data_IF_536046011606
#
_entry.id   IF_536046011606
#
_cell.length_a   1.000
_cell.length_b   1.000
_cell.length_c   1.000
_cell.angle_alpha   90.00
_cell.angle_beta   90.00
_cell.angle_gamma   90.00
#
_symmetry.space_group_name_H-M   'P 1'
#
loop_
_entity.id
_entity.type
_entity.pdbx_description
1 polymer ?
#
# COMPACT_ATOMS: atom_id res chain seq x y z
N UNK A 1 -24.31 1.35 54.17
CA UNK A 1 -23.34 0.41 54.09
C UNK A 1 -22.60 0.60 52.57
N UNK A 2 -23.63 0.72 51.22
CA UNK A 2 -22.92 0.19 50.45
C UNK A 2 -22.28 1.48 49.47
N UNK A 3 -22.97 2.58 49.70
CA UNK A 3 -22.85 3.61 48.97
C UNK A 3 -21.15 4.17 48.88
N UNK A 4 -20.74 4.34 50.15
CA UNK A 4 -19.16 4.82 49.85
C UNK A 4 -18.62 3.32 49.54
N UNK A 5 -18.64 2.40 49.56
CA UNK A 5 -17.60 1.75 48.69
C UNK A 5 -17.81 1.57 47.55
N UNK A 6 -18.77 1.49 46.93
CA UNK A 6 -19.22 2.30 45.70
C UNK A 6 -18.10 3.27 44.94
N UNK A 7 -18.45 4.79 45.47
CA UNK A 7 -17.98 6.03 45.22
C UNK A 7 -16.34 5.24 45.87
N UNK A 8 -15.86 4.94 46.80
CA UNK A 8 -14.04 4.74 46.56
C UNK A 8 -13.64 3.41 45.20
N UNK A 9 -14.54 2.84 45.36
CA UNK A 9 -14.17 2.32 44.20
C UNK A 9 -13.73 2.94 42.39
N UNK A 10 -15.51 3.59 42.08
CA UNK A 10 -15.27 4.21 41.49
C UNK A 10 -14.09 5.12 41.17
N UNK A 11 -13.70 6.10 42.26
CA UNK A 11 -11.74 6.53 42.66
C UNK A 11 -11.37 6.07 41.94
N UNK A 12 -10.97 4.88 43.16
CA UNK A 12 -9.52 4.18 42.65
C UNK A 12 -9.98 3.58 40.83
N UNK A 13 -10.45 2.91 40.77
CA UNK A 13 -10.93 2.60 39.29
C UNK A 13 -10.48 3.54 38.20
N UNK A 14 -11.18 5.40 38.34
CA UNK A 14 -10.39 6.15 37.68
C UNK A 14 -9.24 7.00 38.15
N UNK A 15 -8.46 6.28 39.13
CA UNK A 15 -7.17 6.95 39.13
C UNK A 15 -6.49 6.33 38.21
N UNK A 16 -5.12 7.09 38.02
CA UNK A 16 -3.86 6.36 36.61
C UNK A 16 -3.49 5.04 37.17
N UNK A 17 -3.27 4.72 38.81
CA UNK A 17 -2.93 3.64 39.31
C UNK A 17 -3.96 2.41 38.76
N UNK A 18 -5.17 2.71 39.40
CA UNK A 18 -6.16 1.90 38.92
C UNK A 18 -6.55 1.65 37.25
N UNK A 19 -6.34 2.71 36.39
CA UNK A 19 -6.68 2.43 34.67
C UNK A 19 -5.48 1.01 34.35
N UNK A 20 -4.25 1.65 34.71
CA UNK A 20 -2.92 0.50 34.51
C UNK A 20 -3.41 -0.31 35.05
N UNK A 21 -3.69 -0.69 36.13
CA UNK A 21 -4.34 -2.06 36.88
C UNK A 21 -4.58 -2.64 35.82
N UNK A 22 -5.97 -2.10 35.42
CA UNK A 22 -7.38 -2.60 34.42
C UNK A 22 -6.56 -2.87 33.06
N UNK A 23 -5.74 -2.06 32.62
CA UNK A 23 -4.82 -1.99 31.57
C UNK A 23 -4.03 -3.41 31.42
N UNK A 24 -3.41 -3.82 32.62
CA UNK A 24 -2.54 -4.59 32.59
C UNK A 24 -3.72 -6.32 32.89
N UNK A 25 -4.61 -5.86 33.39
CA UNK A 25 -5.46 -7.50 33.73
C UNK A 25 -6.22 -7.38 32.37
N UNK A 26 -6.69 -6.64 31.70
CA UNK A 26 -7.24 -6.87 30.06
C UNK A 26 -5.99 -7.40 29.14
N UNK A 27 -4.83 -6.95 29.42
CA UNK A 27 -3.62 -7.52 28.34
C UNK A 27 -3.99 -9.40 28.46
N UNK A 28 -4.41 -9.69 29.83
CA UNK A 28 -3.99 -11.19 29.46
C UNK A 28 -5.56 -11.49 29.97
N UNK A 29 -6.92 -10.89 29.61
CA UNK A 29 -8.13 -11.91 30.07
C UNK A 29 -8.45 -12.23 28.55
N UNK A 30 -8.83 -13.65 28.67
CA UNK A 30 -9.71 -14.35 27.69
C UNK A 30 -10.37 -13.29 26.84
N UNK A 31 -10.44 -13.66 25.29
CA UNK A 31 -11.83 -12.50 24.76
C UNK A 31 -10.81 -11.29 24.28
N UNK A 32 -10.24 -10.93 24.94
CA UNK A 32 -9.27 -9.53 25.06
C UNK A 32 -7.72 -9.67 23.92
N UNK A 33 -7.55 -10.60 23.79
CA UNK A 33 -6.50 -11.29 23.59
C UNK A 33 -6.70 -11.38 21.85
N UNK A 34 -6.43 -10.62 20.79
CA UNK A 34 -5.69 -10.79 19.86
C UNK A 34 -4.56 -11.44 19.21
N UNK A 35 -4.02 -12.86 18.47
CA UNK A 35 -2.88 -12.70 18.12
C UNK A 35 -2.55 -11.90 17.03
N UNK A 36 -1.35 -11.61 17.09
CA UNK A 36 -0.87 -10.67 15.77
C UNK A 36 -0.81 -11.34 14.21
N UNK A 37 -0.37 -12.75 14.32
CA UNK A 37 -0.87 -13.53 13.40
C UNK A 37 -1.77 -13.53 12.18
N UNK A 38 -3.00 -13.58 13.24
CA UNK A 38 -4.53 -13.83 12.77
C UNK A 38 -5.01 -12.82 12.10
N UNK A 39 -4.37 -10.88 12.45
CA UNK A 39 -4.95 -9.83 12.18
C UNK A 39 -4.23 -9.43 10.60
N UNK A 40 -5.19 -9.17 9.38
CA UNK A 40 -4.88 -8.65 8.37
C UNK A 40 -4.18 -10.14 7.61
N UNK A 41 -4.31 -11.76 8.14
CA UNK A 41 -4.00 -12.72 7.65
C UNK A 41 -4.01 -12.51 6.04
N UNK A 42 -5.58 -12.70 5.52
CA UNK A 42 -5.80 -13.16 4.28
C UNK A 42 -5.22 -12.17 3.31
N UNK A 43 -3.65 -12.67 2.54
CA UNK A 43 -3.40 -11.59 1.65
C UNK A 43 -4.46 -11.48 0.55
N UNK A 44 -5.71 -12.00 0.04
CA UNK A 44 -6.60 -11.79 -0.81
C UNK A 44 -7.65 -11.06 -0.50
N UNK A 45 -7.96 -10.83 0.70
CA UNK A 45 -8.95 -10.02 1.53
C UNK A 45 -8.85 -8.77 1.34
N UNK A 46 -9.64 -7.86 0.94
CA UNK A 46 -9.35 -6.18 0.94
C UNK A 46 -10.88 -5.81 1.98
N UNK A 47 -10.17 -5.24 2.70
CA UNK A 47 -11.28 -4.42 3.55
C UNK A 47 -11.81 -3.40 2.81
N UNK A 48 -12.99 -3.17 2.45
CA UNK A 48 -13.54 -1.44 2.40
C UNK A 48 -15.00 -1.17 3.01
N UNK A 49 -15.07 0.15 3.14
CA UNK A 49 -16.29 0.90 3.69
C UNK A 49 -17.57 0.32 3.15
N UNK A 50 -17.81 -0.60 2.21
CA UNK A 50 -19.04 -1.42 1.61
C UNK A 50 -19.13 -3.04 2.16
N UNK A 51 -17.77 -3.33 2.95
CA UNK A 51 -17.82 -4.28 2.99
C UNK A 51 -16.41 -5.53 2.76
N UNK A 52 -16.35 -7.03 2.91
CA UNK A 52 -15.18 -7.26 2.42
C UNK A 52 -14.89 -8.09 0.82
N UNK A 53 -14.08 -7.46 0.09
CA UNK A 53 -13.33 -8.18 -1.03
C UNK A 53 -12.43 -9.47 -1.01
N UNK A 54 -13.15 -10.71 -1.46
CA UNK A 54 -12.20 -11.67 -1.83
C UNK A 54 -11.59 -11.00 -3.53
N UNK A 55 -10.60 -10.93 -3.43
CA UNK A 55 -9.97 -10.37 -4.62
C UNK A 55 -9.74 -11.75 -5.55
N UNK A 56 -9.92 -12.61 -5.51
CA UNK A 56 -9.56 -14.05 -6.18
C UNK A 56 -10.68 -13.85 -7.18
N UNK A 57 -12.09 -13.70 -6.28
CA UNK A 57 -13.54 -14.14 -7.63
C UNK A 57 -14.36 -12.44 -7.49
N UNK A 58 -13.47 -11.16 -6.91
CA UNK A 58 -14.31 -10.09 -6.97
C UNK A 58 -15.13 -9.71 -6.21
N UNK A 59 -15.98 -11.13 -5.10
CA UNK A 59 -16.69 -10.99 -4.65
C UNK A 59 -17.04 -9.98 -3.49
N UNK A 60 -18.39 -9.02 -3.15
CA UNK A 60 -18.55 -8.24 -1.96
C UNK A 60 -18.65 -8.84 -0.80
N UNK A 61 -18.67 -9.18 0.43
CA UNK A 61 -19.77 -9.47 1.26
C UNK A 61 -18.85 -8.90 2.76
N UNK A 62 -20.49 -8.56 3.47
CA UNK A 62 -20.94 -7.96 4.26
C UNK A 62 -19.30 -8.86 5.39
N UNK A 63 -19.29 -7.40 6.39
CA UNK A 63 -18.10 -7.71 7.40
C UNK A 63 -18.33 -8.88 8.40
N UNK A 64 -17.64 -9.28 8.71
CA UNK A 64 -17.88 -9.91 10.08
C UNK A 64 -17.09 -9.95 11.30
N UNK A 65 -17.14 -8.72 12.34
CA UNK A 65 -16.06 -8.55 13.40
C UNK A 65 -15.93 -9.58 13.62
N UNK A 66 -16.30 -10.73 14.64
CA UNK A 66 -15.66 -12.02 14.75
C UNK A 66 -15.02 -12.74 14.40
N UNK A 67 -14.70 -12.67 13.29
CA UNK A 67 -13.85 -13.95 11.86
C UNK A 67 -13.13 -12.83 11.06
N UNK A 68 -13.21 -11.71 10.88
CA UNK A 68 -12.58 -10.98 9.70
C UNK A 68 -11.14 -10.61 10.08
N UNK A 69 -10.82 -10.18 11.00
CA UNK A 69 -9.89 -9.69 11.97
C UNK A 69 -8.45 -8.79 11.24
N UNK A 70 -9.20 -7.93 10.36
CA UNK A 70 -8.59 -6.91 9.20
C UNK A 70 -8.59 -5.41 10.12
N UNK A 71 -7.20 -5.09 10.07
CA UNK A 71 -7.57 -3.66 10.24
C UNK A 71 -7.22 -2.11 9.38
N UNK A 72 -6.82 -2.66 7.86
CA UNK A 72 -7.06 -1.72 7.06
C UNK A 72 -8.38 -1.35 6.41
N UNK A 73 -8.58 0.02 5.84
CA UNK A 73 -9.69 -0.01 4.88
C UNK A 73 -9.19 0.96 3.56
N UNK A 74 -9.83 0.09 2.10
CA UNK A 74 -10.02 1.45 1.45
C UNK A 74 -10.49 3.04 1.88
N UNK A 75 -10.35 3.71 1.31
CA UNK A 75 -11.15 4.87 1.51
C UNK A 75 -12.76 4.77 0.60
N UNK A 76 -12.17 4.66 -0.35
CA UNK A 76 -13.83 3.91 -0.68
C UNK A 76 -14.32 2.67 -1.24
N UNK A 77 -15.82 2.09 -0.70
CA UNK A 77 -15.95 1.04 -1.57
C UNK A 77 -16.00 0.61 -2.71
N UNK A 78 -16.27 -0.25 -3.48
CA UNK A 78 -16.26 -0.43 -5.04
C UNK A 78 -17.50 -0.98 -5.95
N UNK A 79 -17.61 -0.24 -6.83
CA UNK A 79 -19.07 0.15 -7.72
C UNK A 79 -18.74 -0.07 -8.86
N UNK A 80 -19.77 -0.48 -9.75
CA UNK A 80 -19.62 -1.24 -11.51
C UNK A 80 -20.52 0.02 -11.90
N UNK A 81 -19.55 1.21 -11.58
CA UNK A 81 -20.04 2.42 -12.84
C UNK A 81 -18.77 2.80 -14.02
N UNK A 82 -19.47 3.71 -14.39
CA UNK A 82 -18.60 3.97 -16.09
C UNK A 82 -17.48 4.86 -15.14
N UNK A 83 -16.28 4.81 -16.10
CA UNK A 83 -14.87 5.73 -15.31
C UNK A 83 -14.40 6.41 -16.51
N UNK A 84 -15.46 7.18 -17.58
CA UNK A 84 -14.97 7.85 -18.18
C UNK A 84 -13.30 8.93 -18.21
N UNK A 85 -13.14 9.25 -17.41
CA UNK A 85 -11.99 10.55 -16.68
C UNK A 85 -10.61 9.28 -16.88
N UNK A 86 -11.57 8.55 -16.21
CA UNK A 86 -10.06 7.43 -15.53
C UNK A 86 -9.64 6.95 -17.50
N UNK A 87 -10.94 6.31 -17.39
CA UNK A 87 -10.10 5.79 -19.31
C UNK A 87 -9.75 7.12 -19.99
N UNK A 88 -10.10 8.34 -20.21
CA UNK A 88 -9.22 9.39 -21.09
C UNK A 88 -7.37 9.11 -20.47
N UNK A 89 -7.47 9.32 -19.00
CA UNK A 89 -6.22 9.47 -18.18
C UNK A 89 -5.59 8.54 -19.46
N UNK A 90 -5.88 7.34 -19.03
CA UNK A 90 -5.17 5.93 -19.33
C UNK A 90 -4.78 5.86 -20.80
N UNK A 91 -5.61 6.13 -21.69
CA UNK A 91 -5.80 6.70 -23.02
C UNK A 91 -4.48 7.99 -23.74
N UNK A 92 -5.02 8.77 -22.95
CA UNK A 92 -4.26 9.89 -22.78
C UNK A 92 -2.34 9.58 -22.79
N UNK A 93 -2.09 9.11 -21.66
CA UNK A 93 -0.80 8.09 -21.48
C UNK A 93 -0.96 7.39 -22.05
N UNK A 94 -1.43 6.24 -22.23
CA UNK A 94 -0.76 4.96 -23.18
C UNK A 94 -0.87 4.74 -24.84
N UNK A 95 -2.24 5.66 -24.87
CA UNK A 95 -2.91 5.55 -26.29
C UNK A 95 -4.39 5.03 -27.09
N UNK A 96 -4.62 5.25 -27.98
CA UNK A 96 -5.83 4.17 -28.35
C UNK A 96 -5.27 3.14 -29.02
N UNK A 97 -4.76 2.80 -29.55
CA UNK A 97 -4.06 1.61 -30.33
C UNK A 97 -3.72 0.80 -29.64
N UNK A 98 -4.04 -0.45 -30.39
CA UNK A 98 -3.58 -1.98 -30.01
C UNK A 98 -2.00 -1.95 -28.33
N UNK A 99 -1.21 -1.12 -28.80
CA UNK A 99 -0.69 -0.83 -27.68
C UNK A 99 -0.59 -0.25 -26.32
N UNK A 100 -0.72 0.72 -26.76
CA UNK A 100 -1.79 1.28 -25.63
C UNK A 100 -2.61 0.59 -24.66
N UNK A 101 -4.03 -0.64 -25.60
CA UNK A 101 -4.62 -1.21 -24.99
C UNK A 101 -4.05 -2.54 -24.23
N UNK A 102 -2.77 -2.70 -24.86
CA UNK A 102 -2.09 -3.90 -24.15
C UNK A 102 -1.40 -3.21 -22.85
N UNK A 103 -0.94 -2.18 -23.08
CA UNK A 103 -0.08 -0.96 -21.61
C UNK A 103 -1.42 -1.50 -20.75
N UNK A 104 -2.03 -0.91 -20.95
CA UNK A 104 -3.20 -0.48 -19.88
C UNK A 104 -4.05 -1.82 -19.17
N UNK A 105 -4.29 -3.11 -20.13
CA UNK A 105 -4.17 -4.09 -19.26
C UNK A 105 -2.88 -4.44 -18.76
N UNK A 106 -2.02 -4.35 -18.61
CA UNK A 106 -0.89 -4.75 -18.14
C UNK A 106 -1.03 -4.20 -17.12
N UNK A 107 -0.79 -3.15 -16.97
CA UNK A 107 -1.71 -2.15 -15.66
C UNK A 107 -2.19 -1.91 -14.66
N UNK A 108 -3.42 -2.30 -15.57
CA UNK A 108 -4.70 -2.85 -14.68
C UNK A 108 -3.97 -4.55 -13.82
N UNK A 109 -3.58 -5.62 -14.82
CA UNK A 109 -3.23 -6.69 -13.84
C UNK A 109 -2.12 -6.30 -12.72
N UNK A 110 -1.08 -5.31 -13.11
CA UNK A 110 0.10 -5.00 -11.84
C UNK A 110 -0.95 -3.98 -11.12
N UNK A 111 -1.78 -3.53 -10.96
CA UNK A 111 -2.29 -2.66 -9.80
C UNK A 111 -3.54 -3.65 -8.84
N UNK A 112 -3.82 -4.42 -10.04
CA UNK A 112 -4.80 -5.51 -9.32
C UNK A 112 -3.72 -6.43 -8.31
N UNK A 113 -3.09 -7.18 -8.90
CA UNK A 113 -1.77 -8.14 -7.92
C UNK A 113 -1.41 -6.67 -6.77
N UNK A 114 -1.58 -5.97 -6.62
CA UNK A 114 -0.93 -4.86 -5.80
C UNK A 114 -1.65 -4.34 -4.96
N UNK A 115 -3.11 -4.57 -5.19
CA UNK A 115 -3.83 -4.55 -3.95
C UNK A 115 -3.88 -5.96 -3.03
N UNK A 116 -3.45 -7.01 -3.54
CA UNK A 116 -3.60 -8.69 -2.87
C UNK A 116 -2.53 -7.71 -1.92
N UNK A 117 -1.93 -8.90 -1.00
CA UNK A 117 -1.01 -9.44 0.21
C UNK A 117 0.06 -10.14 -0.69
N UNK A 118 0.00 -10.35 -1.98
CA UNK A 118 0.98 -11.42 -2.59
C UNK A 118 1.96 -11.13 -3.09
N UNK A 119 2.97 -11.36 -2.46
CA UNK A 119 4.76 -10.70 -2.72
C UNK A 119 5.63 -12.13 -3.76
N UNK A 120 4.64 -13.42 -4.28
CA UNK A 120 5.53 -14.13 -4.71
C UNK A 120 5.75 -13.85 -6.53
N UNK A 121 5.57 -12.70 -7.20
CA UNK A 121 5.58 -12.44 -8.12
C UNK A 121 6.84 -11.55 -8.16
N UNK A 122 7.61 -10.99 -7.12
CA UNK A 122 8.98 -10.50 -6.73
C UNK A 122 9.01 -9.00 -7.66
N UNK A 123 7.79 -8.42 -7.76
CA UNK A 123 8.03 -7.32 -8.91
C UNK A 123 7.72 -6.19 -8.15
N UNK A 124 8.79 -5.25 -9.10
CA UNK A 124 8.95 -3.62 -8.71
C UNK A 124 8.81 -2.79 -9.70
N UNK A 125 7.46 -2.43 -9.74
CA UNK A 125 7.04 -1.20 -10.50
C UNK A 125 7.59 -0.29 -11.40
N UNK A 126 8.09 -0.14 -12.34
CA UNK A 126 9.02 1.23 -12.36
C UNK A 126 7.95 2.02 -13.43
N UNK A 127 7.75 3.24 -13.17
CA UNK A 127 6.96 4.19 -14.28
C UNK A 127 8.07 5.31 -14.44
N UNK A 128 8.74 5.18 -15.65
CA UNK A 128 9.68 5.75 -16.34
C UNK A 128 9.13 6.50 -17.42
N UNK A 129 9.42 7.91 -17.40
CA UNK A 129 9.01 9.14 -18.49
C UNK A 129 9.70 10.20 -18.24
N UNK A 130 9.80 11.27 -19.32
CA UNK A 130 10.53 12.62 -18.76
C UNK A 130 9.72 14.03 -17.86
N UNK A 131 8.64 13.46 -17.11
CA UNK A 131 7.44 14.29 -16.73
C UNK A 131 6.24 14.85 -17.47
N UNK A 132 5.35 15.28 -16.66
CA UNK A 132 4.02 16.32 -17.51
C UNK A 132 3.25 14.53 -17.83
N UNK A 133 3.22 13.49 -17.87
CA UNK A 133 2.91 12.41 -18.36
C UNK A 133 2.07 11.62 -17.53
N UNK A 134 1.54 11.95 -16.35
CA UNK A 134 0.39 11.47 -15.16
C UNK A 134 1.27 10.39 -14.27
N UNK A 135 2.48 10.35 -14.20
CA UNK A 135 3.05 9.08 -13.25
C UNK A 135 2.36 9.15 -12.00
N UNK A 136 2.56 10.71 -11.29
CA UNK A 136 2.11 11.11 -9.96
C UNK A 136 0.74 10.89 -9.86
N UNK A 137 0.42 11.47 -11.30
CA UNK A 137 -1.56 11.43 -10.84
C UNK A 137 -1.82 10.03 -10.88
N UNK A 138 -1.24 9.16 -11.92
CA UNK A 138 -1.65 7.74 -11.56
C UNK A 138 -1.26 7.17 -10.07
N UNK A 139 -0.14 7.35 -9.45
CA UNK A 139 -0.15 6.55 -7.80
C UNK A 139 -1.03 7.76 -6.98
N UNK A 140 -0.90 8.93 -7.19
CA UNK A 140 -1.74 9.68 -5.84
C UNK A 140 -3.47 9.25 -6.00
N UNK A 141 -3.69 8.86 -7.11
CA UNK A 141 -5.39 8.69 -7.27
C UNK A 141 -5.32 6.94 -6.60
N UNK A 142 -4.33 6.04 -6.95
CA UNK A 142 -3.89 4.96 -5.75
C UNK A 142 -3.80 4.77 -4.87
N UNK A 143 -3.42 5.15 -4.07
CA UNK A 143 -2.76 5.72 -2.84
C UNK A 143 -3.81 6.48 -1.60
N UNK A 144 -4.70 7.64 -2.50
CA UNK A 144 -6.24 7.62 -1.79
C UNK A 144 -7.13 6.57 -1.67
N UNK A 145 -7.08 6.03 -3.31
CA UNK A 145 -8.23 5.03 -2.84
C UNK A 145 -8.12 3.97 -2.13
N UNK A 146 -6.43 3.53 -1.87
CA UNK A 146 -6.36 2.40 -1.10
C UNK A 146 -6.23 2.77 0.24
N UNK A 147 -6.10 4.22 0.63
CA UNK A 147 -6.79 4.33 2.49
C UNK A 147 -4.88 3.93 3.02
N UNK A 148 -5.76 3.28 4.25
CA UNK A 148 -4.65 2.51 5.20
C UNK A 148 -3.86 1.47 4.22
N UNK A 149 -4.09 0.43 3.05
CA UNK A 149 -3.47 -0.14 2.09
C UNK A 149 -1.95 0.38 1.71
N UNK A 150 -1.97 1.64 1.59
CA UNK A 150 -1.13 2.76 0.94
C UNK A 150 -0.66 3.51 1.04
N UNK A 151 0.73 3.79 1.18
CA UNK A 151 1.38 4.73 1.30
C UNK A 151 2.71 5.34 0.74
N UNK A 152 3.54 6.73 0.64
CA UNK A 152 4.36 7.09 0.18
C UNK A 152 5.91 6.23 1.81
N UNK A 153 6.97 6.32 0.33
CA UNK A 153 7.96 6.04 0.91
C UNK A 153 8.79 7.34 1.67
N UNK A 154 9.90 7.46 2.60
CA UNK A 154 10.03 8.64 2.76
C UNK A 154 11.64 8.68 1.51
N UNK A 155 12.20 9.93 1.72
CA UNK A 155 13.10 9.95 0.58
C UNK A 155 14.21 8.99 0.42
N UNK A 156 14.77 8.56 -0.96
CA UNK A 156 15.87 7.16 -0.94
C UNK A 156 15.88 6.12 0.41
N UNK A 157 14.65 5.73 0.61
CA UNK A 157 14.54 4.67 0.98
C UNK A 157 15.10 3.37 0.77
N UNK A 158 15.45 3.46 -0.96
CA UNK A 158 15.83 2.21 -1.35
C UNK A 158 16.98 2.48 -1.93
N UNK A 159 18.31 3.54 -1.80
CA UNK A 159 19.60 3.98 -2.09
C UNK A 159 20.15 3.82 -1.41
N UNK A 160 21.34 3.52 -1.57
CA UNK A 160 22.45 2.98 -0.65
C UNK A 160 23.16 4.45 -0.28
N UNK A 161 22.89 3.95 1.23
CA UNK A 161 23.13 4.97 2.51
C UNK A 161 24.06 4.41 2.80
N UNK A 162 25.42 5.49 3.28
CA UNK A 162 26.81 5.46 4.27
C UNK A 162 26.19 4.18 5.74
N UNK A 163 27.34 2.96 6.76
CA UNK A 163 27.17 2.43 7.10
C UNK A 163 26.59 2.69 8.84
N UNK A 164 25.59 3.39 8.54
CA UNK A 164 25.31 4.04 9.78
C UNK A 164 23.83 4.34 10.37
N UNK A 165 22.83 3.73 9.02
CA UNK A 165 21.03 3.87 9.22
C UNK A 165 20.70 2.57 9.74
N UNK A 166 20.30 2.41 10.86
CA UNK A 166 19.93 1.18 10.74
C UNK A 166 17.71 1.62 11.02
N UNK A 167 17.80 1.17 9.18
CA UNK A 167 16.36 1.46 9.16
C UNK A 167 15.26 0.96 9.88
N UNK A 168 15.24 0.08 10.65
CA UNK A 168 14.40 -0.69 11.51
C UNK A 168 13.04 -0.12 11.96
N UNK A 169 13.23 1.40 12.41
CA UNK A 169 11.58 2.20 12.26
C UNK A 169 11.07 2.56 10.88
N UNK A 170 11.36 2.75 9.84
CA UNK A 170 10.69 2.98 8.52
C UNK A 170 10.60 1.53 8.21
N UNK A 171 11.03 0.24 7.96
CA UNK A 171 10.24 -0.79 7.63
C UNK A 171 9.31 -1.03 8.70
N UNK A 172 8.68 -0.42 9.44
CA UNK A 172 7.20 -0.53 10.84
C UNK A 172 6.38 0.23 9.31
N UNK A 173 6.48 0.69 8.78
CA UNK A 173 5.52 1.62 7.77
C UNK A 173 4.74 0.15 6.88
N UNK A 174 5.75 -0.65 6.33
CA UNK A 174 5.58 -1.73 5.42
C UNK A 174 4.26 -2.60 6.29
N UNK A 175 4.24 -2.83 7.10
CA UNK A 175 3.58 -3.65 7.94
C UNK A 175 1.98 -3.69 7.76
N UNK A 176 1.11 -4.67 7.48
CA UNK A 176 0.11 -4.69 6.72
C UNK A 176 -0.13 -3.55 5.37
N UNK A 177 0.43 -3.08 4.59
CA UNK A 177 0.49 -2.22 3.58
C UNK A 177 0.34 -2.88 2.57
N UNK A 178 -0.08 -3.13 1.60
CA UNK A 178 -0.06 -3.54 -0.12
C UNK A 178 0.63 -2.84 -1.28
N UNK A 179 0.30 -1.07 -1.04
CA UNK A 179 1.65 -0.06 -2.08
C UNK A 179 2.14 0.59 -1.49
N UNK A 180 3.33 0.65 -1.55
CA UNK A 180 4.39 1.49 -1.53
C UNK A 180 5.23 2.80 -2.34
N UNK A 181 4.95 3.53 -2.37
CA UNK A 181 5.69 4.27 -3.66
C UNK A 181 7.15 4.97 -2.93
N UNK A 182 7.66 4.63 -4.07
CA UNK A 182 9.07 5.13 -3.82
C UNK A 182 9.27 6.29 -4.63
N UNK A 183 9.68 7.39 -4.46
CA UNK A 183 9.53 8.17 -5.26
C UNK A 183 11.31 8.72 -5.40
N UNK A 184 11.11 9.44 -6.12
CA UNK A 184 12.66 10.05 -6.69
C UNK A 184 14.18 8.89 -6.71
N UNK A 185 14.06 9.23 -8.10
CA UNK A 185 15.79 8.30 -8.97
C UNK A 185 16.52 10.14 -8.95
N UNK A 186 17.30 10.50 -8.54
CA UNK A 186 18.18 11.68 -8.81
C UNK A 186 19.30 10.81 -9.85
N UNK A 187 20.00 11.74 -10.54
CA UNK A 187 20.87 11.18 -11.28
C UNK A 187 21.92 11.07 -10.74
N UNK A 188 22.54 9.79 -10.73
CA UNK A 188 23.56 8.26 -9.97
C UNK A 188 23.52 8.24 -8.61
N UNK A 189 21.69 7.75 -8.78
CA UNK A 189 21.46 7.35 -6.73
C UNK A 189 21.32 5.70 -7.53
N UNK A 190 21.91 5.26 -6.73
CA UNK A 190 22.34 3.80 -6.69
C UNK A 190 21.42 2.84 -5.82
N UNK A 191 20.75 1.83 -6.67
CA UNK A 191 20.08 1.37 -5.20
C UNK A 191 20.97 0.59 -4.28
N UNK A 192 20.48 0.40 -2.91
CA UNK A 192 20.53 -0.64 -2.14
C UNK A 192 20.30 -2.28 -2.82
N UNK A 193 20.77 -3.25 -3.46
CA UNK A 193 20.18 -4.33 -4.02
C UNK A 193 20.11 -5.43 -3.14
N UNK A 194 21.00 -5.10 -1.80
CA UNK A 194 20.54 -6.09 -0.39
C UNK A 194 18.88 -5.74 -0.11
N UNK A 195 18.67 -4.50 0.35
CA UNK A 195 17.56 -3.79 1.14
C UNK A 195 16.30 -4.12 -0.54
N UNK A 196 16.67 -4.11 -1.88
CA UNK A 196 15.59 -4.81 -2.70
C UNK A 196 15.38 -5.48 -2.54
N UNK A 197 16.08 -7.21 -2.58
CA UNK A 197 15.93 -8.25 -2.53
C UNK A 197 15.27 -8.67 -1.23
N UNK A 198 15.28 -8.17 -0.44
CA UNK A 198 14.73 -8.27 1.24
C UNK A 198 13.27 -7.64 1.13
N UNK A 199 12.94 -6.44 0.58
CA UNK A 199 11.86 -6.07 0.60
C UNK A 199 10.91 -6.31 -0.76
N UNK A 200 11.46 -7.08 -1.55
CA UNK A 200 10.28 -7.43 -2.58
C UNK A 200 10.68 -9.13 -2.49
N UNK A 201 11.50 -9.42 -1.79
CA UNK A 201 11.23 -10.97 -1.78
C UNK A 201 9.85 -11.59 -0.91
N UNK A 202 10.15 -12.58 -0.42
CA UNK A 202 9.21 -13.04 0.43
C UNK A 202 9.51 -13.40 2.26
N UNK A 203 10.67 -13.06 2.47
CA UNK A 203 11.39 -13.42 3.75
C UNK A 203 10.63 -12.39 5.09
N UNK A 204 10.52 -13.07 6.39
CA UNK A 204 10.27 -12.15 7.02
C UNK A 204 10.96 -11.19 7.22
N UNK A 205 10.31 -9.92 7.72
CA UNK A 205 10.84 -8.31 7.95
C UNK A 205 10.73 -8.31 9.51
N UNK A 206 12.03 -8.17 9.88
CA UNK A 206 11.98 -7.52 11.34
C UNK A 206 12.10 -5.63 11.85
N UNK A 207 11.62 -5.26 11.70
CA UNK A 207 11.39 -3.82 12.53
C UNK A 207 10.76 -3.62 13.85
N UNK A 208 11.29 -2.32 14.17
CA UNK A 208 10.60 -1.55 15.60
C UNK A 208 10.40 -0.52 14.93
N UNK A 209 9.26 -0.19 16.06
CA UNK A 209 9.38 1.29 16.70
C UNK A 209 10.35 2.07 17.66
N UNK A 210 10.38 3.45 17.29
CA UNK A 210 11.32 4.22 18.18
C UNK A 210 11.20 3.56 19.65
N UNK A 211 12.15 3.21 20.28
CA UNK A 211 12.46 3.20 21.68
C UNK A 211 11.20 1.78 22.00
N UNK A 212 11.05 1.19 20.93
CA UNK A 212 10.14 -0.22 21.25
C UNK A 212 10.68 -1.36 20.96
N UNK A 213 10.08 -2.71 21.58
CA UNK A 213 10.56 -4.14 20.88
C UNK A 213 10.64 -4.57 19.31
N UNK A 214 11.29 -5.21 18.90
CA UNK A 214 11.47 -5.68 17.50
C UNK A 214 10.21 -6.68 17.26
N UNK A 215 9.63 -6.47 16.44
CA UNK A 215 8.85 -7.88 15.93
C UNK A 215 8.70 -7.83 14.68
N UNK A 216 8.58 -8.96 14.12
CA UNK A 216 8.64 -9.65 12.67
C UNK A 216 7.30 -9.47 12.03
N UNK A 217 6.87 -9.44 11.10
CA UNK A 217 5.63 -9.77 10.21
C UNK A 217 6.51 -10.10 8.51
N UNK A 218 5.27 -10.85 7.70
CA UNK A 218 5.67 -11.31 6.34
C UNK A 218 5.04 -10.01 5.26
N UNK A 219 6.26 -9.54 4.06
CA UNK A 219 5.77 -8.63 3.74
C UNK A 219 4.55 -9.27 2.86
N UNK A 220 4.08 -7.69 2.66
CA UNK A 220 2.50 -8.23 1.74
C UNK A 220 2.08 -7.05 1.02
N UNK A 221 3.14 -5.98 0.65
CA UNK A 221 3.62 -4.83 -0.27
C UNK A 221 4.19 -4.71 -1.79
N UNK A 222 4.25 -4.55 -2.32
CA UNK A 222 4.50 -3.84 -3.53
C UNK A 222 5.18 -2.49 -3.68
N UNK A 223 6.78 -2.37 -3.80
CA UNK A 223 7.01 -1.30 -3.98
C UNK A 223 6.98 -0.65 -5.74
N UNK A 224 6.19 0.42 -5.16
CA UNK A 224 6.38 1.07 -6.96
C UNK A 224 7.03 2.43 -7.28
N UNK A 225 7.81 2.38 -8.06
CA UNK A 225 9.01 3.16 -8.32
C UNK A 225 8.72 4.50 -9.47
N UNK A 226 8.86 5.49 -9.27
CA UNK A 226 9.04 6.68 -10.80
C UNK A 226 10.12 7.58 -10.30
N UNK A 227 10.13 7.76 -12.05
CA UNK A 227 11.66 8.84 -12.53
C UNK A 227 11.82 8.15 -13.33
N UNK A 228 12.52 9.63 -13.75
CA UNK A 228 13.02 10.24 -15.64
C UNK A 228 14.75 9.09 -16.12
N UNK A 229 15.14 8.84 -14.48
CA UNK A 229 16.28 7.94 -14.86
C UNK A 229 16.40 6.94 -14.64
N UNK A 230 17.07 5.73 -15.60
CA UNK A 230 17.17 4.17 -15.20
C UNK A 230 17.85 4.43 -13.93
N UNK A 231 17.54 3.26 -13.43
CA UNK A 231 18.06 2.66 -12.44
C UNK A 231 20.01 2.23 -12.45
N UNK A 232 20.87 2.98 -11.92
CA UNK A 232 21.95 2.48 -11.96
C UNK A 232 22.28 1.58 -10.81
N UNK A 233 22.71 0.10 -11.18
CA UNK A 233 22.52 -0.92 -9.96
C UNK A 233 24.61 -1.72 -10.07
N UNK A 234 24.88 -2.18 -9.15
CA UNK A 234 26.41 -2.86 -9.20
C UNK A 234 27.05 -3.84 -10.16
N UNK A 235 27.62 -4.24 -9.69
CA UNK A 235 28.03 -6.09 -10.60
C UNK A 235 26.98 -6.96 -9.67
N UNK A 236 26.17 -7.77 -10.52
CA UNK A 236 25.00 -8.99 -10.03
C UNK A 236 23.76 -8.29 -10.03
N UNK A 237 23.68 -6.99 -10.75
CA UNK A 237 22.01 -6.51 -10.87
C UNK A 237 20.79 -7.59 -11.54
N UNK A 238 21.54 -9.04 -12.24
CA UNK A 238 20.29 -9.44 -12.56
C UNK A 238 18.84 -9.97 -11.48
N UNK A 239 19.71 -10.26 -10.46
CA UNK A 239 18.42 -10.27 -9.51
C UNK A 239 17.40 -9.07 -9.21
N UNK A 240 18.00 -8.09 -9.38
CA UNK A 240 17.05 -6.84 -9.59
C UNK A 240 16.67 -6.20 -10.30
N UNK A 241 17.25 -6.59 -11.75
CA UNK A 241 16.30 -6.59 -12.77
C UNK A 241 15.43 -7.11 -13.41
N UNK A 242 15.32 -8.48 -12.56
CA UNK A 242 14.05 -9.68 -12.68
C UNK A 242 12.71 -8.90 -12.36
N UNK A 243 13.18 -8.04 -10.99
CA UNK A 243 12.09 -7.65 -10.24
C UNK A 243 11.71 -6.66 -10.98
N UNK A 244 12.19 -5.66 -12.15
CA UNK A 244 11.69 -4.31 -12.40
C UNK A 244 10.55 -4.68 -13.48
N UNK A 245 9.46 -4.49 -13.78
CA UNK A 245 8.34 -3.74 -14.24
C UNK A 245 8.61 -2.69 -15.06
N UNK A 246 9.06 -2.36 -15.91
CA UNK A 246 9.18 -0.71 -16.58
C UNK A 246 7.57 -0.57 -17.43
N UNK A 247 7.06 0.56 -16.89
CA UNK A 247 6.01 1.08 -17.17
C UNK A 247 6.59 2.52 -18.12
N UNK A 248 6.58 2.82 -19.54
CA UNK A 248 6.66 3.55 -20.49
C UNK A 248 5.68 4.89 -20.13
N UNK A 249 6.08 5.94 -19.33
CA UNK A 249 4.86 7.13 -19.72
C UNK A 249 5.88 8.41 -20.52
N UNK A 250 5.33 7.60 -21.97
CA UNK A 250 6.39 8.74 -23.25
C UNK A 250 5.54 9.76 -23.48
N UNK A 251 4.04 9.55 -23.35
CA UNK A 251 3.43 10.84 -23.92
C UNK A 251 3.68 12.08 -22.85
N UNK A 252 3.42 13.02 -23.34
CA UNK A 252 3.60 13.98 -22.69
C UNK A 252 1.89 15.06 -22.74
N UNK A 253 1.50 15.15 -21.48
CA UNK A 253 0.54 15.76 -21.55
C UNK A 253 0.68 17.41 -21.92
N UNK A 254 0.44 17.77 -22.74
CA UNK A 254 0.37 19.45 -23.07
C UNK A 254 -0.10 20.39 -22.50
N UNK A 255 0.44 21.62 -22.03
CA UNK A 255 0.01 22.45 -20.67
C UNK A 255 -1.61 22.71 -20.63
N UNK A 256 -2.30 22.79 -21.94
CA UNK A 256 -3.75 23.54 -22.33
C UNK A 256 -4.39 22.54 -21.79
N UNK A 257 -4.13 20.56 -21.80
CA UNK A 257 -5.04 19.78 -21.65
C UNK A 257 -4.54 19.39 -20.11
N UNK A 258 -3.87 19.97 -19.38
CA UNK A 258 -3.79 19.80 -17.73
C UNK A 258 -4.99 20.09 -17.05
N UNK A 259 -5.26 19.22 -16.07
CA UNK A 259 -6.06 19.30 -15.05
C UNK A 259 -5.70 19.63 -13.58
N UNK A 260 -6.01 20.32 -13.31
CA UNK A 260 -5.37 21.18 -11.63
C UNK A 260 -6.25 20.23 -10.81
N UNK A 261 -5.59 19.31 -10.24
CA UNK A 261 -5.83 18.56 -8.98
C UNK A 261 -6.52 17.04 -9.64
N UNK A 262 -6.35 17.02 -11.02
CA UNK A 262 -6.99 15.95 -11.52
C UNK A 262 -7.11 14.74 -10.85
N UNK A 263 -6.10 14.15 -9.91
CA UNK A 263 -6.23 12.73 -8.75
C UNK A 263 -6.99 13.18 -8.17
N UNK A 264 -7.65 14.35 -7.06
CA UNK A 264 -8.86 14.60 -6.31
C UNK A 264 -10.19 14.55 -7.60
N UNK A 265 -10.26 15.01 -8.64
CA UNK A 265 -11.33 15.06 -9.12
C UNK A 265 -11.72 13.35 -9.41
N UNK A 266 -10.96 12.74 -10.30
CA UNK A 266 -10.99 11.18 -10.60
C UNK A 266 -11.37 10.12 -9.21
N UNK A 267 -10.79 10.87 -7.97
CA UNK A 267 -10.91 9.40 -6.52
C UNK A 267 -12.58 10.35 -6.33
N UNK A 268 -12.60 11.35 -6.12
CA UNK A 268 -13.87 11.70 -5.75
C UNK A 268 -15.08 11.79 -6.88
N UNK A 269 -14.85 11.60 -7.77
CA UNK A 269 -15.90 11.40 -9.13
C UNK A 269 -16.22 9.64 -9.48
N UNK A 270 -15.02 9.00 -9.51
CA UNK A 270 -14.71 8.15 -10.41
C UNK A 270 -14.67 6.74 -9.38
N UNK A 271 -14.04 7.40 -8.13
CA UNK A 271 -13.16 6.49 -7.39
C UNK A 271 -13.58 4.98 -7.10
N UNK A 272 -15.10 4.99 -6.73
CA UNK A 272 -15.66 3.35 -6.68
C UNK A 272 -15.22 3.04 -7.78
N UNK A 273 -15.61 3.48 -9.40
CA UNK A 273 -15.44 2.29 -10.52
C UNK A 273 -13.68 1.72 -10.72
N UNK A 274 -13.10 3.13 -10.29
CA UNK A 274 -11.46 2.65 -10.50
C UNK A 274 -11.18 1.77 -9.26
N UNK A 275 -11.58 1.47 -8.21
CA UNK A 275 -11.54 0.61 -7.17
C UNK A 275 -11.91 -1.07 -7.66
N UNK A 276 -13.49 -0.84 -8.52
CA UNK A 276 -13.84 -1.94 -8.98
C UNK A 276 -12.90 -2.64 -10.59
N UNK A 277 -12.75 -1.29 -11.04
CA UNK A 277 -11.36 -1.77 -12.01
C UNK A 277 -10.06 -2.62 -11.36
N UNK A 278 -9.70 -1.94 -10.81
CA UNK A 278 -8.33 -2.92 -9.63
C UNK A 278 -8.73 -3.91 -9.35
N UNK A 279 -9.76 -4.39 -8.84
CA UNK A 279 -10.26 -5.48 -8.13
C UNK A 279 -10.46 -6.60 -9.33
N UNK A 280 -10.99 -5.99 -10.63
CA UNK A 280 -11.02 -7.12 -11.53
C UNK A 280 -10.03 -7.75 -12.37
N UNK A 281 -8.72 -6.58 -12.18
CA UNK A 281 -7.18 -6.62 -12.57
C UNK A 281 -6.61 -7.92 -11.53
N UNK A 282 -7.54 -7.90 -10.59
CA UNK A 282 -6.55 -8.79 -9.36
C UNK A 282 -7.04 -10.42 -9.62
N UNK A 283 -8.29 -10.69 -10.24
CA UNK A 283 -8.74 -11.78 -10.65
C UNK A 283 -8.24 -12.34 -11.74
#
# INVERSE_FOLDING_TARGET
HAPNAVLAHRRHSLSTTGQNAMLQQARSAPGMLLKADILDADPYTLCTPDGMVDLRTGTLRAADPASDFVSRSTTVGPARQPTPRWNRFLTDTFGHDDAGRAMTGFLQTLLGYSITGDVGGQVMPFLHGSGKNGKSVLLDVVIKLLGDYADAAPPGFLMERGKFNEHSTELTELHGRRLFVCSELKPHDKFDEARVKLLTGGDRLKARRMRQDFFSFEPTHKLWLLGNHRPEVGTGGHAFWRRIRLIPFERVVPDHRKIDNLAEILVHDEGPGILHWMIQGAK
#
